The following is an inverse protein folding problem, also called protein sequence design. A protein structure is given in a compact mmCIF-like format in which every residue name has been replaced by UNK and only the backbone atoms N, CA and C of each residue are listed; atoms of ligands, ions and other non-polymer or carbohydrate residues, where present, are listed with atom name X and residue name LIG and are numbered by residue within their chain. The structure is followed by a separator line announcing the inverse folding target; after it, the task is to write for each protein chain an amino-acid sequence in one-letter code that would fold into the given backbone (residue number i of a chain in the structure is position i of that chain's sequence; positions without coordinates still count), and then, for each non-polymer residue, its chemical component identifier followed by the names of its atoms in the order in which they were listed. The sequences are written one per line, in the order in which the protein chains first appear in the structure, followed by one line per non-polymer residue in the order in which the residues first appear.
data_IF_253111443789
#
_entry.id   IF_253111443789
#
_cell.length_a   1.000
_cell.length_b   1.000
_cell.length_c   1.000
_cell.angle_alpha   90.00
_cell.angle_beta   90.00
_cell.angle_gamma   90.00
#
_symmetry.space_group_name_H-M   'P 1'
#
loop_
_entity.id
_entity.type
_entity.pdbx_description
1 polymer ?
#
# COMPACT_ATOMS: atom_id res chain seq x y z
N UNK A 1 10.84 29.02 8.86
CA UNK A 1 10.55 28.27 10.32
C UNK A 1 9.56 27.86 9.82
N UNK A 2 9.76 26.81 10.39
CA UNK A 2 8.89 25.31 10.58
C UNK A 2 7.48 26.11 11.36
N UNK A 3 6.60 25.66 11.21
CA UNK A 3 5.08 26.75 12.16
C UNK A 3 4.53 24.89 12.31
N UNK A 4 4.28 24.37 13.41
CA UNK A 4 3.56 23.17 13.48
C UNK A 4 4.39 22.02 14.29
N UNK A 5 3.73 20.92 14.62
CA UNK A 5 4.07 19.57 14.82
C UNK A 5 5.29 19.64 14.41
N UNK A 6 5.51 19.32 13.37
CA UNK A 6 6.55 19.00 12.63
C UNK A 6 7.59 19.75 12.88
N UNK A 7 7.50 21.26 12.89
CA UNK A 7 8.59 22.25 13.14
C UNK A 7 9.50 21.58 14.61
N UNK A 8 8.56 21.60 15.49
CA UNK A 8 8.96 21.49 17.01
C UNK A 8 9.55 19.78 16.98
N UNK A 9 9.33 18.57 16.12
CA UNK A 9 9.94 17.33 16.03
C UNK A 9 11.83 18.16 15.42
N UNK A 10 11.57 18.62 14.31
CA UNK A 10 12.73 19.06 13.82
C UNK A 10 13.45 19.85 14.89
N UNK A 11 13.74 20.73 15.32
CA UNK A 11 14.17 21.48 16.69
C UNK A 11 14.35 20.16 18.06
N UNK A 12 13.95 19.20 17.98
CA UNK A 12 14.37 18.34 19.13
C UNK A 12 15.23 17.48 18.39
N UNK A 13 14.83 17.04 16.89
CA UNK A 13 16.14 16.24 16.32
C UNK A 13 17.35 17.29 16.14
N UNK A 14 17.18 18.57 16.05
CA UNK A 14 18.35 18.95 15.70
C UNK A 14 19.23 19.34 16.91
N UNK A 15 18.36 19.37 17.95
CA UNK A 15 19.04 19.55 19.86
C UNK A 15 19.71 18.31 20.01
N UNK A 16 19.12 17.37 19.71
CA UNK A 16 20.03 15.67 20.20
C UNK A 16 21.12 15.50 19.09
N UNK A 17 21.06 15.77 17.50
CA UNK A 17 22.11 15.97 16.77
C UNK A 17 23.41 17.12 17.10
N UNK A 18 22.81 17.87 17.17
CA UNK A 18 24.05 18.42 18.10
C UNK A 18 24.89 18.46 19.20
N UNK A 19 23.64 17.69 20.36
CA UNK A 19 24.62 17.28 21.48
C UNK A 19 25.67 16.05 21.32
N UNK A 20 24.96 15.03 20.43
CA UNK A 20 25.80 14.19 19.73
C UNK A 20 27.22 14.42 19.51
N UNK A 21 27.32 15.43 18.48
CA UNK A 21 28.21 15.96 17.68
C UNK A 21 29.51 16.70 18.91
N UNK A 22 28.84 17.57 20.11
CA UNK A 22 29.30 18.13 20.79
C UNK A 22 30.17 17.51 22.04
N UNK A 23 29.80 16.52 22.34
CA UNK A 23 30.39 15.38 23.11
C UNK A 23 31.31 14.25 21.96
N UNK A 24 31.06 14.07 20.42
CA UNK A 24 32.02 13.91 19.97
C UNK A 24 33.30 14.95 19.82
N UNK A 25 32.88 15.80 19.57
CA UNK A 25 34.13 17.19 19.34
C UNK A 25 34.87 17.11 20.31
N UNK A 26 34.34 17.03 22.16
CA UNK A 26 34.75 16.86 23.44
C UNK A 26 36.15 15.98 23.19
N UNK A 27 35.77 14.97 22.84
CA UNK A 27 36.57 12.85 23.27
C UNK A 27 37.48 13.39 22.21
N UNK A 28 37.48 14.11 20.89
CA UNK A 28 38.61 14.38 19.99
C UNK A 28 39.31 15.38 20.58
N UNK A 29 39.01 16.79 21.17
CA UNK A 29 39.65 17.73 21.56
C UNK A 29 41.12 17.46 23.05
N UNK A 30 40.28 16.38 23.75
CA UNK A 30 40.86 16.13 24.77
C UNK A 30 41.49 14.93 24.68
N UNK A 31 41.82 13.90 23.44
CA UNK A 31 42.00 12.72 23.07
C UNK A 31 43.56 12.23 23.89
N UNK A 32 44.33 13.54 24.21
CA UNK A 32 45.14 13.64 25.24
C UNK A 32 45.70 13.32 26.33
N UNK A 33 44.39 13.47 27.04
CA UNK A 33 43.74 13.53 28.84
C UNK A 33 43.77 11.94 29.13
N UNK A 34 44.21 12.08 30.31
CA UNK A 34 44.05 10.06 31.05
C UNK A 34 43.00 10.00 31.23
N UNK A 35 41.91 10.45 31.11
CA UNK A 35 40.56 9.92 31.60
C UNK A 35 40.05 9.82 30.12
N UNK A 36 39.86 8.74 29.10
CA UNK A 36 38.76 8.18 28.11
C UNK A 36 37.56 8.19 28.54
N UNK A 37 36.81 9.42 28.40
CA UNK A 37 35.28 9.66 28.32
C UNK A 37 34.69 8.85 27.33
N UNK A 38 34.20 7.56 27.37
CA UNK A 38 33.54 6.73 26.33
C UNK A 38 32.55 7.21 26.61
N UNK A 39 32.10 8.17 25.20
CA UNK A 39 30.77 8.71 24.76
C UNK A 39 30.07 8.18 23.68
N UNK A 40 30.29 7.02 22.88
CA UNK A 40 29.92 6.14 22.21
C UNK A 40 28.44 5.17 22.58
N UNK A 41 28.32 4.95 23.54
CA UNK A 41 26.68 4.86 24.26
C UNK A 41 25.64 5.84 23.62
N UNK A 42 26.15 7.24 24.57
CA UNK A 42 25.42 8.42 24.67
C UNK A 42 25.30 8.96 23.18
N UNK A 43 26.39 8.99 22.22
CA UNK A 43 26.15 9.66 20.90
C UNK A 43 24.64 8.56 19.94
N UNK A 44 25.17 7.16 20.15
CA UNK A 44 24.41 6.07 19.79
C UNK A 44 22.76 6.46 20.38
N UNK A 45 22.70 6.46 21.15
CA UNK A 45 21.11 6.87 21.96
C UNK A 45 20.32 8.47 21.30
N UNK A 46 21.54 8.86 21.47
CA UNK A 46 21.32 10.24 20.07
C UNK A 46 20.81 10.04 18.75
N UNK A 47 21.78 9.59 18.07
CA UNK A 47 21.29 9.50 16.93
C UNK A 47 20.10 7.97 16.97
N UNK A 48 19.76 7.02 17.78
CA UNK A 48 18.51 6.37 17.73
C UNK A 48 17.58 6.85 17.64
N UNK A 49 17.63 7.56 18.76
CA UNK A 49 16.06 8.76 18.50
C UNK A 49 15.82 9.37 17.60
N UNK A 50 16.70 10.08 16.73
CA UNK A 50 16.52 10.50 15.54
C UNK A 50 16.25 9.81 14.43
N UNK A 51 16.90 9.06 14.69
CA UNK A 51 16.08 7.83 13.29
C UNK A 51 15.17 7.24 13.27
N UNK A 52 14.56 6.96 14.78
CA UNK A 52 13.10 6.58 15.19
C UNK A 52 12.40 7.57 15.13
N UNK A 53 12.35 8.99 15.28
CA UNK A 53 11.40 9.59 14.69
C UNK A 53 11.74 9.82 14.01
N UNK A 54 12.42 10.06 12.88
CA UNK A 54 12.26 10.23 11.15
C UNK A 54 11.41 9.23 10.93
N UNK A 55 12.11 7.68 11.01
CA UNK A 55 10.64 6.60 10.39
C UNK A 55 9.73 7.05 10.70
N UNK A 56 9.28 7.16 12.00
CA UNK A 56 7.77 7.83 12.04
C UNK A 56 7.13 8.40 11.21
N UNK A 57 7.65 9.45 10.82
CA UNK A 57 7.56 10.77 10.56
C UNK A 57 7.54 10.29 8.79
N UNK A 58 8.27 9.70 8.57
CA UNK A 58 8.04 8.96 6.89
C UNK A 58 7.02 7.96 6.90
N UNK A 59 7.10 7.02 7.76
CA UNK A 59 6.05 6.13 7.74
C UNK A 59 4.41 7.04 7.95
N UNK A 60 4.00 7.53 8.17
CA UNK A 60 2.95 8.96 8.71
C UNK A 60 2.91 9.63 7.59
N UNK A 61 3.59 10.42 7.01
CA UNK A 61 3.76 10.31 5.63
C UNK A 61 2.85 9.50 3.98
N UNK A 62 3.33 8.47 4.24
CA UNK A 62 2.82 7.80 3.50
C UNK A 62 1.11 7.14 3.84
N UNK A 63 0.87 7.48 4.64
CA UNK A 63 -0.84 7.30 5.27
C UNK A 63 -1.13 8.23 5.19
N UNK A 64 -0.68 9.64 5.31
CA UNK A 64 -1.42 10.94 4.86
C UNK A 64 -1.67 11.08 3.27
N UNK A 65 -0.48 11.02 2.50
CA UNK A 65 -0.14 10.62 0.79
C UNK A 65 -1.62 9.51 0.33
N UNK A 66 -1.91 8.67 1.02
CA UNK A 66 -3.05 7.87 0.44
C UNK A 66 -4.19 8.33 0.79
N UNK A 67 -4.41 8.86 2.49
CA UNK A 67 -5.86 9.12 2.28
C UNK A 67 -6.13 10.21 1.33
N UNK A 68 -5.19 11.28 0.80
CA UNK A 68 -4.84 12.58 0.01
C UNK A 68 -5.33 11.72 -1.68
N UNK A 69 -4.68 10.84 -1.98
CA UNK A 69 -4.36 10.41 -3.38
C UNK A 69 -5.41 9.45 -3.68
N UNK A 70 -5.56 8.47 -2.19
CA UNK A 70 -6.83 7.52 -2.67
C UNK A 70 -6.09 6.02 -2.52
N UNK A 71 -6.39 4.80 -2.35
CA UNK A 71 -5.56 3.90 -2.35
C UNK A 71 -6.13 2.46 -3.18
N UNK A 72 -4.85 2.16 -3.54
CA UNK A 72 -4.77 1.27 -4.99
C UNK A 72 -4.94 -0.04 -4.95
N UNK A 73 -6.75 -0.64 -5.13
CA UNK A 73 -6.79 -2.19 -4.76
C UNK A 73 -6.96 -2.75 -5.90
N UNK A 74 -6.08 -3.88 -6.51
CA UNK A 74 -5.73 -4.63 -7.17
C UNK A 74 -6.88 -6.14 -6.96
N UNK A 75 -7.73 -6.08 -7.69
CA UNK A 75 -9.07 -7.37 -7.76
C UNK A 75 -8.12 -8.66 -8.39
N UNK A 76 -7.50 -9.81 -8.40
CA UNK A 76 -6.70 -10.54 -9.01
C UNK A 76 -7.47 -11.87 -8.68
N UNK A 77 -7.10 -12.80 -9.94
CA UNK A 77 -8.02 -14.07 -10.04
C UNK A 77 -8.54 -14.26 -11.39
N UNK A 78 -8.32 -15.63 -11.52
CA UNK A 78 -8.83 -16.70 -12.36
C UNK A 78 -9.95 -15.93 -13.38
N UNK A 79 -9.77 -16.45 -15.10
CA UNK A 79 -10.39 -16.09 -15.74
C UNK A 79 -12.42 -16.41 -15.25
N UNK A 80 -13.07 -15.63 -15.30
CA UNK A 80 -15.01 -15.87 -14.75
C UNK A 80 -14.74 -16.16 -13.27
N UNK A 81 -13.47 -16.18 -12.22
CA UNK A 81 -14.33 -15.82 -10.70
C UNK A 81 -14.90 -15.27 -10.01
N UNK A 82 -15.45 -14.11 -11.09
CA UNK A 82 -16.11 -13.15 -10.42
C UNK A 82 -15.56 -11.79 -9.78
N UNK A 83 -14.33 -11.24 -10.64
CA UNK A 83 -13.69 -9.97 -10.13
C UNK A 83 -14.70 -9.14 -10.99
N UNK A 84 -15.43 -8.69 -11.97
CA UNK A 84 -16.00 -7.98 -12.37
C UNK A 84 -17.38 -7.78 -11.69
N UNK A 85 -17.80 -9.13 -11.50
CA UNK A 85 -19.23 -8.61 -10.71
C UNK A 85 -18.91 -8.80 -9.28
N UNK A 86 -17.69 -8.70 -8.54
CA UNK A 86 -17.36 -7.66 -6.99
C UNK A 86 -17.45 -6.83 -7.07
N UNK A 87 -16.35 -6.23 -8.59
CA UNK A 87 -16.49 -4.94 -8.85
C UNK A 87 -17.75 -3.96 -8.78
N UNK A 88 -18.71 -4.76 -9.54
CA UNK A 88 -19.81 -3.89 -9.89
C UNK A 88 -20.74 -3.87 -8.80
N UNK A 89 -20.65 -5.21 -7.75
CA UNK A 89 -21.26 -5.03 -6.88
C UNK A 89 -21.02 -3.93 -5.48
N UNK A 90 -19.69 -3.99 -5.47
CA UNK A 90 -19.01 -2.99 -4.89
C UNK A 90 -19.36 -1.03 -5.38
N UNK A 91 -19.41 -1.49 -6.41
CA UNK A 91 -19.71 0.15 -7.15
C UNK A 91 -20.80 0.70 -6.68
N UNK A 92 -22.11 -0.46 -6.84
CA UNK A 92 -23.10 0.00 -6.96
C UNK A 92 -23.90 0.01 -5.12
N UNK A 93 -22.64 -0.54 -4.33
CA UNK A 93 -23.31 -0.11 -2.92
C UNK A 93 -23.01 1.41 -2.50
N UNK A 94 -21.63 2.15 -2.91
CA UNK A 94 -20.90 3.43 -2.54
C UNK A 94 -20.66 4.10 -3.30
N UNK A 95 -21.48 4.14 -4.85
CA UNK A 95 -20.83 4.68 -6.02
C UNK A 95 -21.34 6.21 -5.69
N UNK A 96 -20.21 7.06 -4.91
CA UNK A 96 -20.53 8.70 -5.23
C UNK A 96 -19.73 8.76 -6.16
N UNK A 97 -18.80 8.19 -7.11
CA UNK A 97 -18.23 8.98 -8.04
C UNK A 97 -17.27 7.98 -8.82
N UNK A 98 -18.37 7.58 -9.39
CA UNK A 98 -17.92 6.70 -10.91
C UNK A 98 -17.73 7.71 -12.29
N UNK A 99 -15.99 8.07 -12.14
CA UNK A 99 -15.68 8.57 -13.22
C UNK A 99 -15.15 7.34 -14.10
N UNK A 100 -16.05 6.81 -15.36
CA UNK A 100 -15.35 6.33 -16.32
C UNK A 100 -15.27 7.30 -17.10
N UNK A 101 -13.64 7.03 -16.82
CA UNK A 101 -12.48 7.38 -18.06
C UNK A 101 -12.89 6.62 -18.67
N UNK A 102 -13.32 6.54 -20.10
CA UNK A 102 -13.73 5.68 -21.22
C UNK A 102 -12.60 6.18 -22.48
N UNK A 103 -11.44 6.19 -21.89
CA UNK A 103 -10.20 6.51 -23.19
C UNK A 103 -9.34 5.27 -23.24
N UNK A 104 -9.77 4.85 -24.42
CA UNK A 104 -8.75 3.38 -25.21
C UNK A 104 -8.93 2.15 -24.86
N UNK A 105 -9.80 1.16 -25.20
CA UNK A 105 -9.97 -0.16 -25.72
C UNK A 105 -9.08 -1.41 -24.89
N UNK A 106 -7.83 -0.55 -24.18
CA UNK A 106 -7.03 -1.59 -23.91
C UNK A 106 -6.44 -1.51 -22.72
N UNK A 107 -7.00 -0.47 -21.71
CA UNK A 107 -6.50 -0.30 -20.68
C UNK A 107 -6.96 -1.11 -19.53
N UNK A 108 -6.15 -1.19 -17.98
CA UNK A 108 -7.12 -1.75 -16.60
C UNK A 108 -8.15 -0.83 -16.79
N UNK A 109 -9.46 -1.67 -16.40
CA UNK A 109 -10.78 -0.87 -15.75
C UNK A 109 -10.17 -0.50 -14.85
N UNK A 110 -10.54 0.69 -14.64
CA UNK A 110 -10.36 1.73 -13.23
C UNK A 110 -11.69 2.07 -12.83
N UNK A 111 -12.12 1.60 -11.40
CA UNK A 111 -13.48 2.17 -11.07
C UNK A 111 -13.26 2.99 -9.56
N UNK A 112 -13.36 4.38 -9.57
CA UNK A 112 -12.98 4.92 -8.69
C UNK A 112 -14.07 5.32 -7.64
N UNK A 113 -13.85 4.81 -6.25
CA UNK A 113 -15.35 4.92 -5.56
C UNK A 113 -14.73 5.43 -4.18
N UNK A 114 -15.76 5.84 -3.14
CA UNK A 114 -15.38 6.06 -1.69
C UNK A 114 -15.72 5.26 -1.17
N UNK A 115 -14.93 4.01 -0.19
CA UNK A 115 -14.96 3.15 1.02
C UNK A 115 -15.19 3.64 2.73
N UNK A 116 -16.16 3.58 2.83
CA UNK A 116 -16.01 3.98 4.75
C UNK A 116 -15.00 6.00 4.75
N UNK A 117 -15.57 6.91 3.64
CA UNK A 117 -15.14 7.79 3.62
C UNK A 117 -13.43 7.96 2.70
N UNK A 118 -12.90 6.81 2.52
CA UNK A 118 -11.32 6.76 1.99
C UNK A 118 -11.73 6.51 0.27
N UNK A 119 -11.07 7.42 -0.55
CA UNK A 119 -11.34 7.46 -1.76
C UNK A 119 -10.18 5.81 -2.08
N UNK A 120 -11.29 5.13 -3.03
CA UNK A 120 -10.23 3.96 -3.23
C UNK A 120 -10.31 3.77 -4.86
N UNK A 121 -9.32 3.67 -5.48
CA UNK A 121 -9.55 3.13 -6.94
C UNK A 121 -9.09 1.39 -7.40
N UNK A 122 -10.43 0.63 -8.02
CA UNK A 122 -10.27 -0.24 -7.69
C UNK A 122 -9.76 -0.51 -9.38
N UNK A 123 -8.80 -1.55 -9.25
CA UNK A 123 -8.38 -2.17 -10.65
C UNK A 123 -8.72 -3.64 -11.03
N UNK A 124 -9.42 -3.44 -12.28
CA UNK A 124 -10.00 -4.64 -13.02
C UNK A 124 -8.91 -5.37 -13.75
N UNK A 125 -8.28 -6.76 -13.18
CA UNK A 125 -7.32 -7.76 -13.65
C UNK A 125 -7.75 -8.58 -14.85
N UNK A 126 -9.14 -8.28 -15.14
CA UNK A 126 -10.30 -9.17 -15.79
C UNK A 126 -9.43 -9.58 -17.56
N UNK A 127 -8.65 -8.48 -17.52
CA UNK A 127 -7.94 -8.17 -18.84
C UNK A 127 -6.75 -9.01 -19.12
N UNK A 128 -5.98 -9.49 -18.13
CA UNK A 128 -4.84 -10.34 -17.48
C UNK A 128 -5.41 -11.65 -18.48
N UNK A 129 -5.78 -12.16 -19.72
CA UNK A 129 -5.71 -13.25 -20.56
C UNK A 129 -4.47 -13.33 -21.19
N UNK A 130 -3.87 -14.11 -21.77
CA UNK A 130 -3.22 -15.17 -22.43
C UNK A 130 -3.49 -14.70 -23.74
N UNK A 131 -2.71 -13.84 -24.52
CA UNK A 131 -2.93 -13.33 -25.57
C UNK A 131 -1.53 -13.69 -26.61
N UNK A 132 -1.61 -13.80 -28.07
CA UNK A 132 -0.92 -13.97 -28.94
C UNK A 132 -0.59 -12.49 -29.40
N UNK A 133 -0.72 -11.58 -28.92
CA UNK A 133 -0.79 -10.45 -29.70
C UNK A 133 0.21 -9.66 -28.98
N UNK A 134 1.36 -8.73 -29.67
CA UNK A 134 2.48 -8.61 -29.24
C UNK A 134 2.04 -7.23 -28.23
N UNK A 135 0.92 -6.38 -28.30
CA UNK A 135 0.77 -5.55 -28.44
C UNK A 135 -0.36 -5.44 -27.17
N UNK A 136 -1.12 -6.49 -26.96
CA UNK A 136 -2.26 -6.49 -25.86
C UNK A 136 -1.16 -7.75 -24.75
N UNK A 137 0.17 -7.80 -25.00
CA UNK A 137 0.77 -9.08 -24.13
C UNK A 137 1.38 -7.83 -23.48
N UNK A 138 1.93 -6.24 -23.80
CA UNK A 138 2.29 -5.11 -22.78
C UNK A 138 1.48 -4.69 -22.25
N UNK A 139 0.15 -4.63 -22.60
CA UNK A 139 -0.82 -3.91 -21.78
C UNK A 139 -1.33 -4.81 -20.51
N UNK A 140 -1.20 -6.17 -20.58
CA UNK A 140 -0.86 -7.18 -19.46
C UNK A 140 0.17 -7.23 -18.44
N UNK A 141 1.23 -7.46 -19.00
CA UNK A 141 2.54 -6.70 -18.48
C UNK A 141 2.28 -5.78 -17.45
N UNK A 142 1.67 -4.69 -17.78
CA UNK A 142 1.72 -3.41 -17.10
C UNK A 142 0.69 -3.83 -16.52
N UNK A 143 -0.47 -4.29 -16.46
CA UNK A 143 -1.93 -4.43 -15.70
C UNK A 143 -1.52 -5.22 -14.40
N UNK A 144 -0.64 -6.25 -15.45
CA UNK A 144 0.02 -6.74 -13.30
C UNK A 144 1.21 -6.32 -12.42
N UNK A 145 2.24 -5.19 -13.08
CA UNK A 145 3.20 -4.83 -12.65
C UNK A 145 2.36 -3.96 -12.06
N UNK A 146 1.02 -3.12 -12.35
CA UNK A 146 0.63 -2.23 -11.46
C UNK A 146 -0.14 -2.94 -10.48
N UNK A 147 -1.03 -4.00 -10.48
CA UNK A 147 -1.27 -4.93 -9.62
C UNK A 147 -0.42 -5.41 -8.16
N UNK A 148 0.44 -5.74 -8.38
CA UNK A 148 1.86 -5.93 -7.75
C UNK A 148 2.23 -4.84 -6.89
N UNK A 149 1.74 -3.61 -7.16
CA UNK A 149 2.76 -2.36 -6.87
C UNK A 149 1.55 -1.81 -5.75
N UNK A 150 0.24 -2.34 -6.35
CA UNK A 150 -0.96 -1.55 -6.00
C UNK A 150 -0.94 -1.55 -3.98
N UNK A 151 -1.82 -1.09 -3.34
CA UNK A 151 -1.88 -0.96 -2.14
C UNK A 151 -2.36 -2.07 -1.40
N UNK A 152 -3.45 -2.90 -2.12
CA UNK A 152 -3.83 -4.45 -1.39
C UNK A 152 -4.19 -4.54 -2.35
N UNK A 153 -3.95 -5.93 -2.39
CA UNK A 153 -4.53 -7.36 -3.67
C UNK A 153 -5.71 -8.20 -2.82
N UNK A 154 -7.16 -8.03 -3.72
CA UNK A 154 -7.94 -8.64 -2.88
C UNK A 154 -7.60 -9.94 -3.97
N UNK A 155 -7.09 -11.02 -3.79
CA UNK A 155 -7.54 -12.77 -4.78
C UNK A 155 -8.51 -13.28 -4.84
N UNK A 156 -9.19 -13.45 -5.61
CA UNK A 156 -10.24 -13.98 -5.91
C UNK A 156 -9.88 -16.24 -6.41
N UNK A 157 -10.38 -16.54 -5.16
CA UNK A 157 -10.70 -18.27 -5.93
C UNK A 157 -11.79 -18.62 -5.54
N UNK A 158 -11.92 -19.78 -6.42
CA UNK A 158 -12.88 -20.66 -7.19
C UNK A 158 -13.29 -21.93 -6.47
N UNK A 159 -14.16 -22.97 -6.45
CA UNK A 159 -13.77 -24.11 -6.89
C UNK A 159 -12.79 -24.76 -7.87
N UNK A 160 -12.39 -24.15 -8.60
CA UNK A 160 -10.81 -24.57 -9.53
C UNK A 160 -9.71 -24.49 -8.68
N UNK A 161 -9.78 -23.69 -7.50
CA UNK A 161 -8.96 -23.34 -6.63
C UNK A 161 -8.05 -21.47 -6.62
N UNK A 162 -6.85 -21.73 -6.64
CA UNK A 162 -6.11 -20.29 -6.17
C UNK A 162 -5.45 -20.15 -7.49
N UNK A 163 -5.57 -18.67 -8.33
CA UNK A 163 -4.97 -18.51 -8.96
C UNK A 163 -3.70 -18.70 -9.12
N UNK A 164 -2.98 -18.53 -10.27
CA UNK A 164 -1.46 -19.17 -10.45
C UNK A 164 -0.91 -17.08 -10.29
N UNK A 165 -0.58 -17.67 -8.86
CA UNK A 165 -0.46 -15.71 -8.74
C UNK A 165 0.41 -16.03 -7.09
N UNK A 166 1.15 -16.03 -6.91
CA UNK A 166 1.85 -15.43 -5.55
C UNK A 166 1.37 -14.76 -4.60
N UNK A 167 1.24 -15.24 -3.57
CA UNK A 167 0.14 -14.73 -2.68
C UNK A 167 1.36 -13.83 -1.38
N UNK A 168 1.34 -12.97 -0.87
CA UNK A 168 2.34 -11.98 0.02
C UNK A 168 1.60 -11.77 1.33
N UNK A 169 2.68 -11.36 2.74
CA UNK A 169 1.74 -10.99 3.82
C UNK A 169 1.03 -9.67 3.19
N UNK A 170 -0.25 -9.27 3.44
CA UNK A 170 -1.01 -8.60 3.75
C UNK A 170 -2.42 -8.84 2.22
N UNK A 171 -1.93 -9.49 1.56
CA UNK A 171 -2.91 -10.07 0.51
C UNK A 171 -4.61 -10.17 1.54
N UNK A 172 -5.38 -10.04 0.22
CA UNK A 172 -6.73 -10.83 0.95
C UNK A 172 -7.04 -11.51 0.13
N UNK A 173 -7.46 -13.08 0.47
CA UNK A 173 -7.74 -13.91 -0.42
C UNK A 173 -9.09 -14.35 0.06
N UNK A 174 -9.86 -14.23 -0.46
CA UNK A 174 -12.01 -14.67 -0.92
C UNK A 174 -11.94 -15.42 -1.40
N UNK A 175 -12.84 -16.53 -1.45
CA UNK A 175 -13.45 -17.55 -2.03
C UNK A 175 -14.79 -16.77 -2.39
N UNK A 176 -14.95 -16.65 -3.77
CA UNK A 176 -15.95 -16.03 -4.79
C UNK A 176 -17.21 -17.12 -5.01
N UNK A 177 -18.06 -17.08 -5.18
CA UNK A 177 -19.28 -17.50 -5.32
C UNK A 177 -20.02 -18.42 -4.58
N UNK A 178 -19.81 -18.00 -3.55
CA UNK A 178 -20.33 -18.92 -2.11
C UNK A 178 -21.45 -19.02 -2.05
N UNK A 179 -22.80 -18.51 -3.32
CA UNK A 179 -24.53 -18.90 -3.52
C UNK A 179 -24.36 -20.07 -4.21
N UNK A 180 -22.95 -20.50 -5.14
CA UNK A 180 -23.00 -21.56 -5.99
C UNK A 180 -22.55 -23.33 -5.25
N UNK A 181 -21.36 -22.80 -4.38
CA UNK A 181 -21.15 -24.14 -3.05
C UNK A 181 -21.86 -24.31 -2.10
N UNK A 182 -23.09 -23.67 -1.77
CA UNK A 182 -23.61 -23.62 -0.35
C UNK A 182 -22.39 -23.32 0.64
N UNK A 183 -21.78 -22.73 0.62
CA UNK A 183 -20.84 -22.92 1.58
C UNK A 183 -21.36 -21.32 2.37
N UNK A 184 -20.74 -21.64 3.73
CA UNK A 184 -20.98 -20.71 5.13
C UNK A 184 -19.91 -19.69 4.49
N UNK A 185 -18.85 -19.80 4.37
CA UNK A 185 -17.60 -19.13 4.21
C UNK A 185 -17.38 -18.97 2.75
N UNK A 186 -17.25 -17.58 2.68
CA UNK A 186 -17.16 -16.84 1.30
C UNK A 186 -18.01 -15.56 0.67
N UNK A 187 -17.63 -15.17 -0.52
CA UNK A 187 -18.25 -13.90 -0.68
C UNK A 187 -19.49 -14.40 -1.88
N UNK A 188 -20.11 -13.62 -2.20
CA UNK A 188 -21.44 -13.82 -3.22
C UNK A 188 -21.72 -12.26 -3.63
N UNK A 189 -21.34 -11.52 -4.79
CA UNK A 189 -21.46 -10.70 -5.28
C UNK A 189 -22.94 -10.42 -5.98
N UNK A 190 -23.86 -11.65 -5.93
CA UNK A 190 -25.06 -11.92 -6.69
C UNK A 190 -25.78 -11.74 -5.09
N UNK A 191 -25.78 -12.23 -4.10
CA UNK A 191 -26.41 -12.54 -2.90
C UNK A 191 -25.99 -11.46 -2.09
N UNK A 192 -25.14 -10.94 -2.15
CA UNK A 192 -24.02 -9.79 -1.08
C UNK A 192 -24.07 -10.46 0.42
N UNK A 193 -23.84 -11.93 0.27
CA UNK A 193 -22.90 -12.93 1.52
C UNK A 193 -21.35 -12.12 1.34
N UNK A 194 -21.11 -12.43 2.77
CA UNK A 194 -19.79 -11.87 3.04
C UNK A 194 -19.13 -10.34 3.21
#
# INVERSE_FOLDING_TARGET
VFAGALGERVEDWRRDLVHAASLLEVTIDFADEEVPVDVSGEVREFLARVIAGLDREIRGMDGAERIRTGFEVAIVGAPNVGKSSLLNALAGRDAAITSEIAGTTRDVIEVRMEIAGLPVTLLDTAGLRETQDPVEQIGIARARDRAMTSDLRVILSDERGMPDFDVSDGDIVLRSKADLAGEAEGISAKTGQG
#
